data_IF_267481182799
#
_entry.id   IF_267481182799
#
_cell.length_a   1.000
_cell.length_b   1.000
_cell.length_c   1.000
_cell.angle_alpha   90.00
_cell.angle_beta   90.00
_cell.angle_gamma   90.00
#
_symmetry.space_group_name_H-M   'P 1'
#
loop_
_entity.id
_entity.type
_entity.pdbx_description
1 polymer ?
#
# COMPACT_ATOMS: atom_id res chain seq x y z
N UNK A 1 17.72 68.09 7.25
CA UNK A 1 17.79 67.03 6.39
C UNK A 1 18.38 65.67 5.97
N UNK A 2 18.25 64.51 7.08
CA UNK A 2 18.86 63.72 7.09
C UNK A 2 18.54 62.52 6.04
N UNK A 3 18.84 62.16 5.40
CA UNK A 3 18.46 61.00 3.74
C UNK A 3 19.04 59.75 4.26
N UNK A 4 17.77 58.82 5.32
CA UNK A 4 18.31 57.81 4.81
C UNK A 4 17.59 56.84 4.05
N UNK A 5 19.10 56.04 3.61
CA UNK A 5 19.18 55.39 2.16
C UNK A 5 19.02 54.11 2.59
N UNK A 6 17.98 53.16 2.18
CA UNK A 6 18.14 51.82 2.92
C UNK A 6 18.38 50.76 1.88
N UNK A 7 19.48 50.30 2.51
CA UNK A 7 20.24 49.43 1.58
C UNK A 7 19.19 48.08 1.57
N UNK A 8 18.94 47.79 0.50
CA UNK A 8 18.12 46.09 0.15
C UNK A 8 18.79 45.36 -0.40
N UNK A 9 19.08 44.02 0.64
CA UNK A 9 20.22 43.27 0.38
C UNK A 9 19.15 42.14 -0.29
N UNK A 10 19.50 41.43 -1.46
CA UNK A 10 18.81 40.85 -2.04
C UNK A 10 19.38 39.53 -2.00
N UNK A 11 19.18 38.67 -0.83
CA UNK A 11 19.53 37.47 -1.00
C UNK A 11 19.21 36.38 -2.17
N UNK A 12 20.63 36.08 -3.01
CA UNK A 12 20.41 35.41 -4.53
C UNK A 12 20.59 33.79 -3.48
N UNK A 13 19.08 32.79 -3.25
CA UNK A 13 19.80 31.71 -3.29
C UNK A 13 19.86 30.86 -4.45
N UNK A 14 21.31 30.65 -4.38
CA UNK A 14 21.94 29.75 -5.42
C UNK A 14 21.03 28.20 -5.27
N UNK A 15 19.91 28.14 -6.34
CA UNK A 15 19.90 26.53 -6.58
C UNK A 15 20.69 25.46 -6.94
N UNK A 16 21.06 25.04 -5.66
CA UNK A 16 22.59 23.62 -6.29
C UNK A 16 21.99 22.95 -7.47
N UNK A 17 22.33 22.91 -8.52
CA UNK A 17 22.28 21.60 -9.12
C UNK A 17 22.77 20.94 -8.88
N UNK A 18 21.93 19.85 -8.02
CA UNK A 18 22.59 18.42 -8.11
C UNK A 18 22.58 17.48 -9.32
N UNK A 19 23.55 17.66 -9.72
CA UNK A 19 23.97 16.68 -10.91
C UNK A 19 23.45 15.25 -10.85
N UNK A 20 22.46 14.78 -11.15
CA UNK A 20 21.98 13.25 -11.34
C UNK A 20 22.60 12.62 -12.53
N UNK A 21 24.14 12.92 -11.89
CA UNK A 21 24.87 11.68 -13.21
C UNK A 21 26.16 11.32 -12.14
N UNK A 22 25.90 10.11 -11.80
CA UNK A 22 26.36 8.95 -10.88
C UNK A 22 25.84 8.46 -10.11
N UNK A 23 25.17 7.71 -11.34
CA UNK A 23 24.62 5.74 -10.73
C UNK A 23 25.80 4.95 -10.87
N UNK A 24 26.55 5.00 -10.23
CA UNK A 24 27.62 4.05 -10.57
C UNK A 24 27.23 2.84 -10.51
N UNK A 25 26.96 1.95 -11.67
CA UNK A 25 26.09 0.27 -12.04
C UNK A 25 27.02 -0.30 -10.96
N UNK A 26 26.78 -0.74 -9.68
CA UNK A 26 26.90 -1.63 -8.70
C UNK A 26 27.18 -3.12 -9.78
N UNK A 27 27.98 -4.28 -9.60
CA UNK A 27 27.94 -5.29 -10.45
C UNK A 27 26.75 -5.86 -9.67
N UNK A 28 25.76 -6.11 -8.85
CA UNK A 28 25.28 -6.70 -8.23
C UNK A 28 23.75 -6.13 -7.99
N UNK A 29 22.87 -5.20 -8.84
CA UNK A 29 21.87 -4.89 -8.54
C UNK A 29 21.02 -5.46 -9.36
N UNK A 30 20.13 -5.95 -8.29
CA UNK A 30 18.64 -7.12 -8.12
C UNK A 30 17.80 -6.06 -9.62
N UNK A 31 17.61 -7.77 -10.24
CA UNK A 31 16.74 -7.32 -11.95
C UNK A 31 15.60 -8.37 -11.47
N UNK A 32 14.74 -7.97 -12.56
CA UNK A 32 13.03 -8.82 -12.18
C UNK A 32 13.41 -8.86 -14.22
N UNK A 33 12.79 -10.28 -14.22
CA UNK A 33 12.53 -10.63 -15.81
C UNK A 33 11.62 -10.60 -15.99
N UNK A 34 10.58 -10.69 -14.82
CA UNK A 34 8.73 -10.78 -14.58
C UNK A 34 8.27 -9.58 -15.38
N UNK A 35 7.46 -10.50 -16.35
CA UNK A 35 6.63 -9.50 -17.27
C UNK A 35 4.92 -9.93 -17.08
N UNK A 36 4.35 -8.76 -17.52
CA UNK A 36 2.57 -8.87 -17.58
C UNK A 36 2.73 -10.38 -19.05
N UNK A 37 1.56 -10.62 -18.79
CA UNK A 37 1.27 -11.43 -20.21
C UNK A 37 -0.19 -10.94 -20.65
N UNK A 38 0.31 -9.62 -21.56
CA UNK A 38 -0.54 -9.18 -22.44
C UNK A 38 -1.61 -9.73 -23.66
N UNK A 39 -0.93 -10.82 -23.58
CA UNK A 39 -1.79 -11.70 -24.85
C UNK A 39 -3.10 -12.49 -24.47
N UNK A 40 -2.30 -12.73 -23.15
CA UNK A 40 -3.48 -13.93 -22.09
C UNK A 40 -4.79 -12.91 -21.93
N UNK A 41 -4.38 -11.51 -21.16
CA UNK A 41 -4.75 -10.81 -20.69
C UNK A 41 -6.02 -9.78 -21.81
N UNK A 42 -5.65 -9.87 -22.74
CA UNK A 42 -6.45 -9.05 -23.84
C UNK A 42 -7.09 -10.31 -24.38
N UNK A 43 -6.53 -11.25 -24.82
CA UNK A 43 -8.03 -12.47 -25.82
C UNK A 43 -8.86 -12.97 -24.39
N UNK A 44 -8.61 -12.87 -23.12
CA UNK A 44 -9.52 -14.14 -21.97
C UNK A 44 -10.34 -13.01 -21.15
N UNK A 45 -9.74 -11.61 -21.04
CA UNK A 45 -10.68 -10.50 -20.42
C UNK A 45 -12.06 -10.36 -20.79
N UNK A 46 -12.65 -9.81 -19.78
CA UNK A 46 -14.36 -9.33 -19.68
C UNK A 46 -14.80 -8.09 -19.53
N UNK A 47 -14.72 -6.96 -20.58
CA UNK A 47 -14.92 -6.10 -20.43
C UNK A 47 -12.89 -5.27 -20.04
N UNK A 48 -13.10 -4.86 -18.85
CA UNK A 48 -11.85 -4.19 -18.60
C UNK A 48 -11.06 -5.03 -17.31
N UNK A 49 -11.33 -5.97 -17.15
CA UNK A 49 -11.01 -7.54 -16.50
C UNK A 49 -10.62 -8.77 -16.89
N UNK A 50 -9.47 -9.41 -16.51
CA UNK A 50 -9.24 -10.80 -16.82
C UNK A 50 -9.72 -11.65 -14.91
N UNK A 51 -10.25 -12.81 -14.59
CA UNK A 51 -9.82 -13.51 -13.41
C UNK A 51 -9.80 -14.82 -13.87
N UNK A 52 -9.09 -15.27 -12.94
CA UNK A 52 -8.66 -16.85 -12.96
C UNK A 52 -8.12 -17.61 -11.68
N UNK A 53 -8.19 -18.73 -11.62
CA UNK A 53 -7.85 -19.55 -10.63
C UNK A 53 -6.69 -19.63 -10.55
N UNK A 54 -5.38 -19.51 -10.17
CA UNK A 54 -4.13 -20.05 -9.98
C UNK A 54 -3.30 -21.33 -9.11
N UNK A 55 -3.19 -22.23 -9.14
CA UNK A 55 -3.01 -23.31 -8.69
C UNK A 55 -2.23 -22.73 -7.13
N UNK A 56 -1.29 -22.57 -7.27
CA UNK A 56 0.14 -21.58 -6.04
C UNK A 56 -0.29 -20.64 -5.26
N UNK A 57 -1.24 -19.32 -6.40
CA UNK A 57 -2.00 -18.06 -5.87
C UNK A 57 -3.24 -17.75 -5.52
N UNK A 58 -3.80 -18.29 -5.79
CA UNK A 58 -5.33 -18.27 -5.93
C UNK A 58 -6.00 -17.84 -6.82
N UNK A 59 -6.74 -17.12 -6.22
CA UNK A 59 -7.51 -16.09 -7.09
C UNK A 59 -6.72 -15.03 -7.68
N UNK A 60 -6.66 -15.10 -8.88
CA UNK A 60 -6.13 -14.07 -9.78
C UNK A 60 -6.88 -13.08 -10.21
N UNK A 61 -6.76 -11.69 -10.11
CA UNK A 61 -7.30 -10.59 -10.78
C UNK A 61 -6.62 -9.48 -11.56
N UNK A 62 -6.88 -9.54 -12.90
CA UNK A 62 -6.05 -8.28 -13.94
C UNK A 62 -6.81 -7.21 -14.37
N UNK A 63 -5.95 -6.04 -13.97
CA UNK A 63 -6.81 -5.12 -14.67
C UNK A 63 -5.88 -3.85 -15.48
N UNK A 64 -6.65 -2.97 -15.82
CA UNK A 64 -5.43 -1.78 -16.86
C UNK A 64 -5.35 -1.81 -18.14
N UNK A 65 -4.13 -1.39 -18.36
CA UNK A 65 -3.50 -1.15 -19.95
C UNK A 65 -4.34 -0.55 -20.87
N UNK A 66 -5.67 0.14 -20.44
CA UNK A 66 -6.63 0.62 -21.18
C UNK A 66 -5.90 2.54 -21.25
N UNK A 67 -5.93 3.25 -22.22
CA UNK A 67 -6.07 4.57 -22.09
C UNK A 67 -4.25 4.70 -21.73
N UNK A 68 -3.42 3.88 -21.60
CA UNK A 68 -2.36 4.05 -21.73
C UNK A 68 -1.93 3.97 -20.24
N UNK A 69 -2.91 3.56 -19.12
CA UNK A 69 -2.53 2.84 -17.73
C UNK A 69 -1.78 1.83 -17.52
N UNK A 70 -0.99 1.53 -16.88
CA UNK A 70 0.01 0.27 -16.07
C UNK A 70 -1.49 -0.81 -15.63
N UNK A 71 -0.38 -2.31 -16.18
CA UNK A 71 -1.28 -3.31 -15.50
C UNK A 71 -0.75 -3.59 -14.25
N UNK A 72 -2.67 -4.10 -13.47
CA UNK A 72 -2.22 -4.16 -12.34
C UNK A 72 -2.92 -5.74 -12.10
N UNK A 73 -2.23 -6.68 -11.10
CA UNK A 73 -2.50 -8.03 -10.71
C UNK A 73 -2.79 -8.17 -9.10
N UNK A 74 -3.94 -8.75 -8.76
CA UNK A 74 -3.66 -8.68 -7.66
C UNK A 74 -4.00 -10.38 -7.36
N UNK A 75 -3.33 -11.03 -6.38
CA UNK A 75 -3.43 -12.70 -6.25
C UNK A 75 -3.47 -13.35 -5.07
N UNK A 76 -4.62 -13.85 -4.49
CA UNK A 76 -4.53 -13.98 -3.16
C UNK A 76 -5.32 -15.60 -3.13
N UNK A 77 -5.12 -16.60 -2.32
CA UNK A 77 -5.58 -17.37 -1.42
C UNK A 77 -6.72 -17.25 -0.84
N UNK A 78 -7.98 -18.46 -0.70
CA UNK A 78 -9.22 -17.94 -0.19
C UNK A 78 -9.43 -17.85 1.52
N UNK A 79 -8.07 -18.58 1.88
CA UNK A 79 -7.77 -19.30 3.16
C UNK A 79 -6.51 -17.98 3.61
N UNK A 80 -6.40 -16.68 2.94
CA UNK A 80 -5.55 -16.02 3.57
C UNK A 80 -6.13 -14.63 3.76
N UNK A 81 -5.56 -13.88 4.18
CA UNK A 81 -6.07 -12.70 5.16
C UNK A 81 -5.27 -12.10 3.69
N UNK A 82 -3.82 -12.32 3.48
CA UNK A 82 -3.01 -11.07 2.72
C UNK A 82 -2.90 -11.68 1.60
N UNK A 83 -2.68 -11.03 0.45
CA UNK A 83 -2.53 -11.15 -1.41
C UNK A 83 -1.14 -10.55 -1.25
N UNK A 84 -0.78 -10.92 -2.94
CA UNK A 84 -0.05 -9.96 -3.46
C UNK A 84 -0.38 -9.34 -4.72
N UNK A 85 0.08 -7.88 -4.40
CA UNK A 85 -0.33 -6.95 -5.39
C UNK A 85 1.15 -6.58 -6.54
N UNK A 86 0.80 -6.39 -7.81
CA UNK A 86 2.01 -6.31 -8.67
C UNK A 86 1.43 -5.17 -9.74
N UNK A 87 2.38 -4.33 -10.29
CA UNK A 87 1.86 -3.12 -11.01
C UNK A 87 3.10 -3.37 -12.14
N UNK A 88 2.65 -3.73 -13.31
CA UNK A 88 3.47 -3.40 -14.22
C UNK A 88 3.43 -2.25 -15.96
N UNK A 89 4.55 -2.38 -16.03
CA UNK A 89 4.51 -0.79 -16.71
C UNK A 89 3.94 -1.37 -18.44
N UNK A 90 3.01 -0.30 -18.32
CA UNK A 90 2.25 -1.00 -20.01
C UNK A 90 2.93 -0.64 -21.15
N UNK A 91 3.97 0.11 -21.05
CA UNK A 91 4.43 0.16 -22.84
C UNK A 91 5.59 -1.11 -22.65
N UNK A 92 6.05 -1.72 -21.56
CA UNK A 92 6.82 -2.80 -21.90
C UNK A 92 6.95 -3.91 -21.08
N UNK A 93 5.44 -4.32 -20.53
CA UNK A 93 4.77 -4.93 -19.80
C UNK A 93 6.09 -5.44 -18.47
N UNK A 94 6.86 -4.84 -18.30
CA UNK A 94 8.24 -4.97 -17.39
C UNK A 94 7.51 -4.84 -15.94
N UNK A 95 7.63 -5.86 -14.88
CA UNK A 95 7.68 -5.34 -13.11
C UNK A 95 7.60 -4.03 -12.77
N UNK A 96 6.73 -3.23 -12.53
CA UNK A 96 6.96 -1.89 -11.58
C UNK A 96 7.26 -1.80 -10.72
N UNK A 97 6.21 -2.49 -10.08
CA UNK A 97 5.93 -2.85 -8.24
C UNK A 97 5.43 -4.07 -8.32
N UNK A 98 5.68 -3.94 -6.64
CA UNK A 98 5.39 -5.50 -6.13
C UNK A 98 5.62 -5.35 -4.31
N UNK A 99 4.48 -5.71 -4.34
CA UNK A 99 4.37 -6.13 -2.64
C UNK A 99 3.18 -7.25 -1.54
N UNK A 100 2.80 -6.98 -0.22
CA UNK A 100 1.27 -7.59 0.15
C UNK A 100 0.56 -6.71 0.20
N UNK A 101 -0.62 -7.15 0.37
CA UNK A 101 -1.88 -6.22 0.87
C UNK A 101 -2.48 -7.15 1.79
N UNK A 102 -3.01 -6.78 2.82
CA UNK A 102 -4.33 -6.80 3.57
C UNK A 102 -5.64 -6.98 2.61
N UNK A 103 -6.93 -7.74 2.25
CA UNK A 103 -7.21 -8.15 0.76
C UNK A 103 -8.24 -6.97 1.62
N UNK A 104 -8.51 -6.62 2.76
CA UNK A 104 -9.88 -5.42 3.16
C UNK A 104 -9.26 -3.69 3.09
N UNK A 105 -8.10 -3.51 2.90
CA UNK A 105 -7.89 -2.26 2.94
C UNK A 105 -6.29 -1.76 2.69
N UNK A 106 -4.99 -2.35 3.40
CA UNK A 106 -3.68 -1.85 3.10
C UNK A 106 -2.71 -2.71 3.05
N UNK A 107 -1.53 -1.90 2.38
CA UNK A 107 -0.27 -2.36 2.27
C UNK A 107 0.23 -2.66 3.50
N UNK A 108 1.41 -3.94 3.25
CA UNK A 108 2.32 -4.38 4.44
C UNK A 108 3.03 -5.08 3.76
N UNK A 109 3.75 -5.20 4.85
CA UNK A 109 5.43 -6.12 4.01
C UNK A 109 6.49 -4.71 3.68
N UNK A 110 6.94 -5.45 2.68
CA UNK A 110 8.56 -4.92 2.05
C UNK A 110 7.96 -4.92 0.54
N UNK A 111 7.73 -3.42 0.18
CA UNK A 111 7.12 -3.51 -1.54
C UNK A 111 8.59 -2.77 -2.26
N UNK A 112 8.80 -3.51 -3.61
CA UNK A 112 9.94 -2.77 -4.35
C UNK A 112 9.52 -2.93 -5.79
N UNK A 113 10.10 -1.19 -5.92
CA UNK A 113 9.83 -1.14 -7.29
C UNK A 113 10.87 -0.80 -8.27
N UNK A 114 10.60 -1.21 -9.38
CA UNK A 114 11.52 -1.17 -10.33
C UNK A 114 11.86 -0.28 -11.95
N UNK A 115 12.68 0.05 -12.37
CA UNK A 115 11.99 0.63 -13.84
C UNK A 115 11.77 -0.35 -14.75
N UNK A 116 11.90 0.23 -15.81
CA UNK A 116 11.56 -0.10 -17.04
C UNK A 116 12.69 -1.48 -17.76
N UNK A 117 13.39 -1.38 -17.05
CA UNK A 117 14.86 -2.60 -17.58
C UNK A 117 14.37 -3.31 -16.63
N UNK A 118 13.39 -3.27 -15.95
CA UNK A 118 13.18 -4.27 -14.33
C UNK A 118 14.30 -4.11 -13.26
N UNK A 119 15.59 -3.03 -13.06
CA UNK A 119 16.44 -2.75 -12.16
C UNK A 119 16.21 -2.38 -11.38
N UNK A 120 16.10 -2.74 -9.66
CA UNK A 120 15.48 -2.35 -8.18
C UNK A 120 15.72 -0.44 -8.48
N UNK A 121 14.85 -0.58 -8.42
CA UNK A 121 15.44 1.27 -7.82
C UNK A 121 14.98 2.11 -6.58
N UNK A 122 13.81 1.42 -6.14
CA UNK A 122 13.34 1.59 -4.37
C UNK A 122 13.12 0.22 -3.80
N UNK A 123 13.12 0.04 -2.23
CA UNK A 123 12.37 -0.85 -1.73
C UNK A 123 11.91 0.11 -0.28
N UNK A 124 10.87 -0.50 0.09
CA UNK A 124 10.45 0.58 1.25
C UNK A 124 9.44 -0.71 1.91
N UNK A 125 9.61 -0.42 3.21
CA UNK A 125 8.90 -1.42 4.58
C UNK A 125 7.52 -0.41 4.65
N UNK A 126 6.32 -0.64 4.39
CA UNK A 126 5.27 -0.47 4.95
C UNK A 126 4.77 -0.83 6.23
N UNK A 127 5.26 -1.69 6.55
CA UNK A 127 5.22 -1.91 8.23
C UNK A 127 6.04 -1.26 9.19
N UNK A 128 6.82 -0.42 8.68
CA UNK A 128 7.80 0.54 9.38
C UNK A 128 7.17 1.43 10.44
N UNK A 129 5.96 2.01 10.21
CA UNK A 129 5.23 2.81 11.29
C UNK A 129 4.18 2.09 12.22
N UNK A 130 4.16 0.75 12.18
CA UNK A 130 3.56 -0.29 12.82
C UNK A 130 4.58 -1.27 13.79
N UNK A 131 5.78 -0.84 13.93
CA UNK A 131 6.58 -1.74 14.49
C UNK A 131 6.51 -2.32 15.85
N UNK A 132 5.72 -1.02 16.66
CA UNK A 132 5.45 -1.07 17.83
C UNK A 132 3.92 -1.66 18.34
N UNK A 133 3.28 -2.21 17.57
CA UNK A 133 2.21 -2.20 17.32
C UNK A 133 1.46 -2.86 16.44
N UNK A 134 2.42 -4.52 15.95
CA UNK A 134 2.23 -5.22 14.63
C UNK A 134 1.24 -5.64 14.41
N UNK A 135 1.13 -6.18 13.53
CA UNK A 135 -0.37 -6.79 12.96
C UNK A 135 -0.41 -7.99 14.15
N UNK A 136 0.58 -8.72 14.21
CA UNK A 136 0.30 -10.11 15.10
C UNK A 136 -0.23 -9.80 16.58
N UNK A 137 -0.23 -8.59 17.02
CA UNK A 137 -1.09 -7.89 17.47
C UNK A 137 -2.53 -7.59 18.13
N UNK A 138 -2.70 -6.98 16.85
CA UNK A 138 -3.79 -6.49 16.37
C UNK A 138 -4.84 -7.89 16.12
N UNK A 139 -4.17 -8.67 14.98
CA UNK A 139 -4.46 -9.98 14.84
C UNK A 139 -5.35 -10.55 16.22
N UNK A 140 -4.54 -10.93 17.34
CA UNK A 140 -4.49 -11.56 18.93
C UNK A 140 -5.39 -10.65 19.63
N UNK A 141 -5.62 -9.36 19.43
CA UNK A 141 -6.61 -8.38 19.75
C UNK A 141 -7.85 -8.51 19.38
N UNK A 142 -8.07 -8.96 17.93
CA UNK A 142 -9.31 -9.38 17.52
C UNK A 142 -9.50 -10.16 17.78
N UNK A 143 -8.89 -11.37 17.81
CA UNK A 143 -9.52 -12.91 18.12
C UNK A 143 -9.56 -13.38 19.15
N UNK A 144 -8.53 -13.16 20.34
CA UNK A 144 -8.99 -13.36 21.88
C UNK A 144 -9.60 -12.32 22.50
N UNK A 145 -9.68 -11.02 22.47
CA UNK A 145 -10.22 -9.90 23.58
C UNK A 145 -11.75 -9.78 22.67
N UNK A 146 -11.69 -9.76 21.14
CA UNK A 146 -13.04 -9.51 20.50
C UNK A 146 -13.69 -10.11 20.21
N UNK A 147 -13.02 -11.45 20.58
CA UNK A 147 -13.81 -13.09 19.90
C UNK A 147 -14.32 -12.74 18.32
N UNK A 148 -13.75 -12.31 17.45
CA UNK A 148 -14.10 -12.13 15.87
C UNK A 148 -13.47 -12.95 14.81
N UNK A 149 -14.19 -13.07 13.84
CA UNK A 149 -13.44 -14.16 12.67
C UNK A 149 -13.48 -12.44 11.64
N UNK A 150 -11.96 -12.83 11.59
CA UNK A 150 -11.05 -11.75 10.70
C UNK A 150 -11.33 -12.19 9.34
N UNK A 151 -12.46 -13.64 8.84
CA UNK A 151 -12.88 -13.51 7.62
C UNK A 151 -14.35 -13.26 7.75
N UNK A 152 -14.86 -12.99 8.44
CA UNK A 152 -16.32 -12.29 8.46
C UNK A 152 -16.08 -10.78 7.48
N UNK A 153 -17.08 -10.45 6.93
CA UNK A 153 -17.60 -9.85 5.66
C UNK A 153 -17.68 -8.59 6.66
N UNK A 154 -18.29 -8.83 8.02
CA UNK A 154 -18.26 -7.38 8.75
C UNK A 154 -17.40 -7.48 9.52
N UNK A 155 -16.18 -7.73 9.67
CA UNK A 155 -15.07 -7.22 9.99
C UNK A 155 -14.14 -6.81 9.20
N UNK A 156 -14.02 -5.56 9.67
CA UNK A 156 -12.83 -4.37 8.86
C UNK A 156 -11.50 -4.00 9.11
N UNK A 157 -10.68 -4.82 9.26
CA UNK A 157 -9.05 -3.97 9.55
C UNK A 157 -8.90 -3.05 8.71
N UNK A 158 -8.51 -1.23 8.86
CA UNK A 158 -7.56 -0.40 8.23
C UNK A 158 -6.46 0.08 9.20
N UNK A 159 -5.09 0.76 8.29
CA UNK A 159 -4.27 1.15 9.14
C UNK A 159 -4.09 2.72 8.38
N UNK A 160 -3.69 3.67 9.04
CA UNK A 160 -3.09 4.79 8.72
C UNK A 160 -2.35 5.93 9.54
N UNK A 161 -1.27 6.37 8.52
CA UNK A 161 -0.32 7.01 9.67
C UNK A 161 -1.28 8.65 10.11
N UNK A 162 -2.17 8.88 11.00
CA UNK A 162 -2.42 10.48 11.03
C UNK A 162 -2.18 11.75 10.53
N UNK A 163 -2.30 12.31 9.67
CA UNK A 163 -1.58 13.70 8.85
C UNK A 163 -1.67 14.88 10.19
N UNK A 164 -2.26 14.93 10.93
CA UNK A 164 -2.61 15.85 11.83
C UNK A 164 -1.61 15.42 13.19
N UNK A 165 -1.44 14.39 13.76
CA UNK A 165 -0.39 14.06 14.46
C UNK A 165 0.86 13.11 14.48
N UNK A 166 0.77 12.58 13.25
CA UNK A 166 1.94 11.93 13.04
C UNK A 166 2.08 10.45 13.31
N UNK A 167 1.00 9.87 14.09
CA UNK A 167 1.21 8.88 14.81
C UNK A 167 0.06 7.88 14.07
N UNK A 168 0.95 6.63 13.86
CA UNK A 168 0.16 5.61 13.66
C UNK A 168 -1.35 4.74 14.21
N UNK A 169 -2.01 4.63 13.45
CA UNK A 169 -3.01 3.91 14.21
C UNK A 169 -4.05 2.71 13.61
N UNK A 170 -4.04 1.74 14.28
CA UNK A 170 -4.97 0.76 13.61
C UNK A 170 -6.75 0.97 13.54
N UNK A 171 -7.87 0.72 12.97
CA UNK A 171 -8.81 0.83 13.03
C UNK A 171 -9.49 -0.45 12.90
N UNK A 172 -10.61 -0.52 13.86
CA UNK A 172 -11.25 -2.23 14.17
C UNK A 172 -12.45 -2.07 13.63
N UNK A 173 -13.18 -1.97 12.59
CA UNK A 173 -14.86 -1.88 12.50
C UNK A 173 -15.06 -3.70 12.30
N UNK A 174 -16.74 -3.19 13.36
CA UNK A 174 -17.11 -4.81 13.61
C UNK A 174 -18.74 -4.60 13.43
N UNK A 175 -19.53 -4.99 12.95
CA UNK A 175 -21.21 -5.22 13.15
C UNK A 175 -21.90 -5.78 14.68
N UNK A 176 -21.96 -5.03 15.20
CA UNK A 176 -22.90 -5.39 16.03
C UNK A 176 -24.63 -5.27 16.29
N UNK A 177 -25.32 -6.39 15.63
CA UNK A 177 -26.96 -6.01 15.49
C UNK A 177 -27.07 -5.30 13.88
N UNK A 178 -27.54 -4.11 14.74
CA UNK A 178 -28.02 -2.83 13.31
C UNK A 178 -26.67 -1.66 13.60
N UNK A 179 -25.81 -1.78 14.20
CA UNK A 179 -24.51 -1.03 14.60
C UNK A 179 -23.18 -1.26 14.33
N UNK A 180 -22.62 -0.52 13.92
CA UNK A 180 -20.67 -0.38 13.82
C UNK A 180 -20.14 0.17 15.13
N UNK A 181 -19.09 -1.04 15.48
CA UNK A 181 -18.32 -0.77 16.23
C UNK A 181 -17.15 -0.39 15.84
N UNK A 182 -16.40 0.52 16.66
CA UNK A 182 -15.34 1.00 15.65
C UNK A 182 -14.38 1.75 17.07
N UNK A 183 -13.21 0.76 16.75
CA UNK A 183 -12.00 1.23 17.94
C UNK A 183 -10.59 1.43 17.53
N UNK A 184 -10.49 2.53 17.85
CA UNK A 184 -8.80 2.95 16.99
C UNK A 184 -7.92 3.03 17.95
N UNK A 185 -6.47 2.20 17.64
CA UNK A 185 -5.56 2.09 18.37
C UNK A 185 -4.39 2.55 18.23
N UNK A 186 -3.73 3.71 18.88
CA UNK A 186 -2.58 3.68 18.92
C UNK A 186 -1.46 2.73 18.72
N UNK A 187 -0.96 2.65 17.22
CA UNK A 187 0.44 1.65 17.34
C UNK A 187 1.43 2.15 17.35
N UNK A 188 1.73 3.09 18.15
CA UNK A 188 2.91 3.27 19.32
C UNK A 188 3.04 3.04 20.45
N UNK A 189 1.97 2.55 21.11
CA UNK A 189 1.14 2.15 22.46
C UNK A 189 0.53 0.74 22.68
N UNK A 190 0.08 1.09 21.08
CA UNK A 190 -0.93 -0.33 21.41
C UNK A 190 -2.77 0.27 22.65
N UNK A 191 -2.14 1.27 23.12
CA UNK A 191 -3.57 1.77 23.81
C UNK A 191 -4.88 2.60 22.81
N UNK A 192 -6.08 2.14 23.05
CA UNK A 192 -7.40 2.27 22.42
C UNK A 192 -7.60 3.94 22.77
N UNK A 193 -7.33 4.86 22.06
CA UNK A 193 -7.68 6.22 21.68
C UNK A 193 -8.89 6.60 21.58
N UNK A 194 -9.71 5.93 20.91
CA UNK A 194 -11.62 5.96 20.21
C UNK A 194 -12.29 4.69 21.00
N UNK A 195 -13.34 4.10 21.10
CA UNK A 195 -14.28 3.58 20.73
C UNK A 195 -15.49 4.44 20.76
N UNK A 196 -16.77 3.68 19.91
CA UNK A 196 -17.68 3.68 19.21
C UNK A 196 -18.27 3.08 18.70
N UNK A 197 -19.64 3.51 18.76
CA UNK A 197 -20.90 2.89 18.17
C UNK A 197 -21.75 3.72 17.60
N UNK A 198 -21.73 3.22 16.08
CA UNK A 198 -22.68 4.28 15.18
C UNK A 198 -23.62 3.39 14.43
N UNK A 199 -24.98 3.90 14.37
CA UNK A 199 -26.16 3.18 13.82
C UNK A 199 -26.30 3.29 12.65
N UNK A 200 -26.14 2.34 11.58
CA UNK A 200 -26.23 1.97 10.06
C UNK A 200 -27.38 2.45 9.57
N UNK A 201 -27.36 3.51 8.89
CA UNK A 201 -27.98 4.17 8.27
C UNK A 201 -28.63 3.26 7.01
N UNK A 202 -29.74 3.24 6.66
CA UNK A 202 -30.06 2.32 5.41
C UNK A 202 -30.51 3.26 4.50
#
# INVERSE_FOLDING_TARGET
>A
MISLTTLMIISSCKAQNTDSNNIKKNKNMERTTERFDTSTYYMERQGHEYQFEHYLRGKVRQFGGDNGSNYIEYARKDNSLFGTCKEYYNKTGTLKLVGKYYYNDFDCGIWKEYDENGYLIDEYDQDAPYKNYPWEKVEKFVKEELKLDLFDKNVSIRRYVSDKTNIPVWIIHYKVGSNIVSIKINANTGEIIKKGTNPIIK
#
